data_IF_187980358763
#
_entry.id   IF_187980358763
#
_cell.length_a   1.000
_cell.length_b   1.000
_cell.length_c   1.000
_cell.angle_alpha   90.00
_cell.angle_beta   90.00
_cell.angle_gamma   90.00
#
_symmetry.space_group_name_H-M   'P 1'
#
loop_
_entity.id
_entity.type
_entity.pdbx_description
1 polymer ?
#
# COMPACT_ATOMS: atom_id res chain seq x y z
N UNK A 1 -9.43 -5.13 -4.12
CA UNK A 1 -8.74 -4.08 -3.03
C UNK A 1 -9.03 -3.91 -1.81
N UNK A 2 -7.94 -3.10 -0.78
CA UNK A 2 -8.10 -2.96 0.73
C UNK A 2 -9.26 -1.82 0.82
N UNK A 3 -9.91 -2.25 2.09
CA UNK A 3 -11.26 -1.59 2.26
C UNK A 3 -12.49 -1.30 1.42
N UNK A 4 -12.30 -2.17 0.57
CA UNK A 4 -13.55 -2.13 -1.20
C UNK A 4 -14.67 -2.40 -0.51
N UNK A 5 -15.15 -2.96 0.40
CA UNK A 5 -16.72 -3.90 0.70
C UNK A 5 -16.69 -2.89 1.74
N UNK A 6 -16.13 -2.06 3.00
CA UNK A 6 -16.09 -0.93 3.73
C UNK A 6 -16.82 0.56 2.89
N UNK A 7 -16.06 0.66 1.82
CA UNK A 7 -15.68 1.97 1.32
C UNK A 7 -17.03 1.78 0.55
N UNK A 8 -17.40 0.84 0.01
CA UNK A 8 -18.60 0.65 -0.97
C UNK A 8 -19.91 0.96 0.07
N UNK A 9 -20.12 0.55 0.89
CA UNK A 9 -21.04 0.52 2.23
C UNK A 9 -21.21 2.34 2.72
N UNK A 10 -20.43 2.54 2.94
CA UNK A 10 -19.82 4.30 3.24
C UNK A 10 -20.56 5.20 2.11
N UNK A 11 -20.12 4.77 0.88
CA UNK A 11 -20.27 5.81 -0.12
C UNK A 11 -21.90 5.60 -0.51
N UNK A 12 -22.30 4.34 -0.41
CA UNK A 12 -24.03 4.07 -0.60
C UNK A 12 -24.66 4.95 0.65
N UNK A 13 -23.99 5.38 1.73
CA UNK A 13 -24.95 5.97 2.47
C UNK A 13 -24.84 7.87 2.38
N UNK A 14 -23.33 8.00 2.07
CA UNK A 14 -23.28 9.11 1.56
C UNK A 14 -24.00 9.58 0.19
N UNK A 15 -24.18 9.30 -0.25
CA UNK A 15 -24.23 9.21 -1.81
C UNK A 15 -26.51 9.48 -1.41
N UNK A 16 -26.81 8.75 -0.81
CA UNK A 16 -27.99 9.27 -0.21
C UNK A 16 -28.02 10.89 0.40
N UNK A 17 -27.27 10.97 1.37
CA UNK A 17 -27.12 11.84 1.81
C UNK A 17 -27.04 13.78 1.27
N UNK A 18 -26.35 13.20 0.04
CA UNK A 18 -25.95 14.01 -1.46
C UNK A 18 -27.56 14.04 -1.85
N UNK A 19 -28.09 13.49 -1.97
CA UNK A 19 -29.13 13.45 -2.94
C UNK A 19 -30.56 14.70 -2.12
N UNK A 20 -30.22 14.77 -0.65
CA UNK A 20 -31.13 15.61 0.32
C UNK A 20 -30.54 17.26 0.46
N UNK A 21 -31.22 18.25 -0.07
CA UNK A 21 -30.67 19.67 -0.14
C UNK A 21 -30.67 20.24 0.93
N UNK A 22 -31.31 19.56 2.33
CA UNK A 22 -31.12 20.26 3.44
C UNK A 22 -31.21 18.46 4.26
N UNK A 23 -30.24 18.70 5.18
CA UNK A 23 -30.03 17.49 6.22
C UNK A 23 -31.06 18.34 7.91
N UNK A 24 -31.91 17.26 7.66
CA UNK A 24 -32.42 17.51 9.76
C UNK A 24 -31.95 16.21 10.35
N UNK A 25 -31.41 16.53 11.45
CA UNK A 25 -30.93 15.79 12.68
C UNK A 25 -31.50 13.98 12.68
N UNK A 26 -32.59 13.79 11.87
CA UNK A 26 -33.29 12.47 11.89
C UNK A 26 -32.59 12.02 10.59
N UNK A 27 -32.23 12.79 9.64
CA UNK A 27 -31.04 12.54 8.51
C UNK A 27 -29.93 11.93 8.74
N UNK A 28 -29.13 12.64 9.95
CA UNK A 28 -27.88 12.14 10.23
C UNK A 28 -27.48 10.96 10.81
N UNK A 29 -29.22 11.04 12.21
CA UNK A 29 -29.68 9.68 13.09
C UNK A 29 -29.16 8.55 12.04
N UNK A 30 -29.76 8.05 11.13
CA UNK A 30 -30.40 7.54 10.08
C UNK A 30 -29.19 7.20 9.34
N UNK A 31 -28.43 8.36 8.74
CA UNK A 31 -26.87 7.68 8.17
C UNK A 31 -25.83 7.05 8.94
N UNK A 32 -25.86 7.73 10.24
CA UNK A 32 -24.59 7.17 11.47
C UNK A 32 -24.94 5.44 11.98
N UNK A 33 -26.58 5.64 12.31
CA UNK A 33 -27.00 3.92 11.65
C UNK A 33 -26.31 3.08 10.84
N UNK A 34 -26.62 3.28 9.64
CA UNK A 34 -26.20 2.79 8.74
C UNK A 34 -24.77 2.76 8.59
N UNK A 35 -23.78 3.94 9.15
CA UNK A 35 -22.34 4.05 8.99
C UNK A 35 -22.39 2.72 10.01
N UNK A 36 -22.51 2.77 11.10
CA UNK A 36 -22.25 2.05 12.20
C UNK A 36 -22.48 0.29 12.02
N UNK A 37 -23.70 -0.08 10.67
CA UNK A 37 -23.75 -1.46 10.78
C UNK A 37 -22.45 -1.46 9.27
N UNK A 38 -22.43 -0.88 8.79
CA UNK A 38 -20.91 -1.26 7.56
C UNK A 38 -19.81 -0.80 8.62
N UNK A 39 -19.59 -0.32 9.18
CA UNK A 39 -18.35 -0.56 10.70
C UNK A 39 -18.23 -2.03 10.99
N UNK A 40 -19.54 -2.49 11.33
CA UNK A 40 -19.62 -3.83 12.18
C UNK A 40 -19.72 -4.93 11.19
N UNK A 41 -20.12 -4.85 10.09
CA UNK A 41 -19.63 -6.07 9.02
C UNK A 41 -18.31 -5.82 8.40
N UNK A 42 -17.41 -4.22 8.40
CA UNK A 42 -16.43 -4.19 8.38
C UNK A 42 -15.26 -5.10 9.37
N UNK A 43 -15.83 -5.88 10.32
CA UNK A 43 -15.12 -6.15 11.96
C UNK A 43 -14.83 -4.93 12.39
N UNK A 44 -14.96 -4.26 12.90
CA UNK A 44 -14.82 -3.26 13.86
C UNK A 44 -15.49 -3.25 15.16
N UNK A 45 -14.29 -2.82 15.71
CA UNK A 45 -14.61 -3.01 17.57
C UNK A 45 -16.26 -2.30 17.40
N UNK A 46 -17.16 -3.12 18.66
CA UNK A 46 -18.29 -2.68 18.46
C UNK A 46 -18.27 -1.15 19.16
N UNK A 47 -17.22 -0.60 20.66
CA UNK A 47 -17.31 -0.04 21.05
C UNK A 47 -16.89 1.33 20.35
N UNK A 48 -15.82 0.88 19.71
CA UNK A 48 -15.13 1.59 18.48
C UNK A 48 -15.83 2.63 17.47
N UNK A 49 -16.92 1.45 16.90
CA UNK A 49 -17.88 1.89 16.16
C UNK A 49 -18.64 2.78 16.52
N UNK A 50 -19.00 2.71 17.78
CA UNK A 50 -20.20 3.33 18.69
C UNK A 50 -19.63 4.78 19.01
N UNK A 51 -18.99 4.74 19.27
CA UNK A 51 -18.03 5.88 20.07
C UNK A 51 -17.74 6.94 18.88
N UNK A 52 -16.95 6.34 17.60
CA UNK A 52 -17.30 7.30 16.52
C UNK A 52 -18.38 7.65 16.03
N UNK A 53 -19.51 6.62 15.66
CA UNK A 53 -20.70 7.17 15.00
C UNK A 53 -21.38 8.47 15.86
N UNK A 54 -21.02 8.39 17.47
CA UNK A 54 -21.08 9.46 18.26
C UNK A 54 -20.57 10.40 18.17
N UNK A 55 -19.14 10.63 17.96
CA UNK A 55 -18.93 12.19 17.73
C UNK A 55 -18.62 12.68 16.26
N UNK A 56 -19.01 11.65 15.45
CA UNK A 56 -19.47 12.14 13.99
C UNK A 56 -20.87 12.77 14.25
N UNK A 57 -22.26 12.19 15.02
CA UNK A 57 -22.99 12.77 15.18
C UNK A 57 -23.27 14.27 15.83
N UNK A 58 -22.51 13.65 16.78
CA UNK A 58 -22.55 15.25 17.64
C UNK A 58 -21.93 16.89 17.10
N UNK A 59 -20.69 16.28 16.00
CA UNK A 59 -20.22 16.90 14.99
C UNK A 59 -20.94 17.60 13.94
N UNK A 60 -21.89 16.64 13.32
CA UNK A 60 -22.87 16.90 12.51
C UNK A 60 -23.87 17.21 12.33
N UNK A 61 -24.64 17.27 13.44
CA UNK A 61 -25.26 18.51 13.99
C UNK A 61 -25.08 19.55 14.87
N UNK A 62 -24.07 19.85 14.38
CA UNK A 62 -23.55 21.62 14.74
C UNK A 62 -24.46 22.26 14.36
N UNK A 63 -24.63 23.34 14.52
CA UNK A 63 -25.20 24.67 14.15
C UNK A 63 -24.53 24.88 12.25
N UNK A 64 -23.43 25.31 12.59
CA UNK A 64 -22.60 25.51 11.40
C UNK A 64 -22.87 24.62 9.72
N UNK A 65 -23.03 22.88 10.50
CA UNK A 65 -23.29 21.85 9.58
C UNK A 65 -24.69 22.20 8.84
N UNK A 66 -25.55 22.44 10.01
CA UNK A 66 -27.01 22.32 9.74
C UNK A 66 -27.08 23.81 8.63
N UNK A 67 -26.72 24.62 8.81
CA UNK A 67 -27.05 25.68 8.09
C UNK A 67 -25.65 26.09 6.86
N UNK A 68 -25.21 24.80 6.31
CA UNK A 68 -24.40 25.40 5.84
C UNK A 68 -25.60 24.93 4.04
N UNK A 69 -24.47 25.92 2.91
CA UNK A 69 -24.84 25.37 1.77
C UNK A 69 -25.16 24.11 1.11
N UNK A 70 -23.91 23.04 1.78
CA UNK A 70 -23.34 21.44 1.38
C UNK A 70 -23.51 20.72 3.05
N UNK A 71 -24.89 20.84 3.61
CA UNK A 71 -24.35 19.85 4.37
C UNK A 71 -23.98 18.44 4.44
N UNK A 72 -24.44 18.46 3.27
CA UNK A 72 -23.82 16.23 2.89
C UNK A 72 -21.95 16.45 3.03
N UNK A 73 -21.68 17.35 2.15
CA UNK A 73 -20.03 17.76 1.93
C UNK A 73 -19.27 17.37 3.35
N UNK A 74 -19.96 18.86 4.34
CA UNK A 74 -19.64 18.76 5.70
C UNK A 74 -19.73 17.04 6.48
N UNK A 75 -20.99 16.69 6.46
CA UNK A 75 -20.64 15.29 7.18
C UNK A 75 -20.03 14.54 6.48
N UNK A 76 -19.34 14.39 5.36
CA UNK A 76 -18.53 13.57 4.76
C UNK A 76 -17.11 13.83 5.33
N UNK A 77 -16.77 14.86 5.31
CA UNK A 77 -15.13 16.12 5.87
C UNK A 77 -15.17 15.46 7.54
N UNK A 78 -16.32 15.89 8.07
CA UNK A 78 -16.07 15.45 9.59
C UNK A 78 -16.12 13.92 9.92
N UNK A 79 -16.51 12.91 9.10
CA UNK A 79 -16.33 11.74 9.00
C UNK A 79 -14.93 11.08 8.74
N UNK A 80 -14.42 11.76 7.43
CA UNK A 80 -12.89 11.83 7.41
C UNK A 80 -12.32 12.07 8.35
N UNK A 81 -12.20 13.20 9.07
CA UNK A 81 -11.48 13.48 9.70
C UNK A 81 -11.81 12.50 11.22
N UNK A 82 -12.62 12.31 11.63
CA UNK A 82 -12.79 11.31 12.48
C UNK A 82 -11.82 9.96 12.63
N UNK A 83 -12.37 9.50 11.13
CA UNK A 83 -11.57 8.08 10.65
C UNK A 83 -9.82 8.29 10.96
N UNK A 84 -9.53 9.54 10.14
CA UNK A 84 -8.06 9.78 10.48
C UNK A 84 -7.77 9.84 11.53
N UNK A 85 -8.23 10.25 12.12
CA UNK A 85 -7.89 10.85 14.52
C UNK A 85 -8.42 9.12 14.84
N UNK A 86 -9.05 8.32 14.56
CA UNK A 86 -9.40 7.01 14.90
C UNK A 86 -8.01 5.77 14.83
N UNK A 87 -7.38 6.44 13.44
CA UNK A 87 -6.22 6.03 13.20
C UNK A 87 -5.06 6.60 13.66
N UNK A 88 -5.08 6.99 14.06
CA UNK A 88 -3.46 8.04 14.55
C UNK A 88 -3.25 9.39 14.31
N UNK A 89 -4.01 10.16 13.29
CA UNK A 89 -4.07 11.56 13.33
C UNK A 89 -3.58 11.84 11.81
N UNK A 90 -3.16 12.91 11.43
CA UNK A 90 -2.77 13.26 10.14
C UNK A 90 -1.30 12.56 9.65
N UNK A 91 -0.33 12.78 10.68
CA UNK A 91 0.98 12.49 10.33
C UNK A 91 1.18 10.80 10.58
N UNK A 92 1.84 10.56 9.71
CA UNK A 92 2.29 8.92 9.93
C UNK A 92 3.15 8.84 10.99
N UNK A 93 3.11 8.05 12.45
CA UNK A 93 3.94 7.76 13.18
C UNK A 93 5.12 7.32 12.73
N UNK A 94 6.02 7.27 13.19
CA UNK A 94 7.31 7.01 12.98
C UNK A 94 8.12 5.69 13.61
N UNK A 95 8.83 4.95 13.70
CA UNK A 95 9.61 4.29 14.70
C UNK A 95 10.91 4.99 15.06
N UNK A 96 11.47 5.08 16.26
CA UNK A 96 12.07 5.89 16.99
C UNK A 96 13.60 5.30 16.78
N UNK A 97 14.09 5.32 15.52
CA UNK A 97 15.09 4.73 14.83
C UNK A 97 17.16 6.15 15.71
N UNK A 98 17.60 5.20 16.76
CA UNK A 98 18.74 6.34 17.40
C UNK A 98 19.50 6.85 16.59
N UNK A 99 20.32 7.60 16.82
CA UNK A 99 21.47 8.52 16.00
C UNK A 99 22.49 7.78 15.62
N UNK A 100 22.55 7.88 17.40
CA UNK A 100 24.10 6.92 17.67
C UNK A 100 23.74 5.87 18.60
N UNK A 101 24.49 4.34 18.38
CA UNK A 101 24.32 2.97 18.33
C UNK A 101 23.33 2.81 17.76
N UNK A 102 23.19 1.87 18.37
CA UNK A 102 22.02 0.16 17.73
C UNK A 102 20.40 0.68 18.41
N UNK A 103 19.92 0.45 17.40
CA UNK A 103 18.62 0.29 17.36
C UNK A 103 18.16 -1.16 16.94
N UNK A 104 17.38 -1.45 18.57
CA UNK A 104 16.97 -3.14 18.36
C UNK A 104 15.88 -3.07 18.30
N UNK A 105 15.32 -3.63 17.21
CA UNK A 105 13.47 -4.08 16.96
C UNK A 105 13.29 -5.97 17.44
N UNK A 106 11.86 -5.98 17.90
CA UNK A 106 11.99 -7.18 18.44
C UNK A 106 10.61 -7.45 17.66
N UNK A 107 10.61 -8.44 16.48
CA UNK A 107 9.14 -8.94 15.93
C UNK A 107 8.14 -9.82 16.48
N UNK A 108 7.18 -9.83 16.88
CA UNK A 108 6.65 -10.38 17.89
C UNK A 108 5.26 -10.90 16.77
N UNK A 109 4.43 -11.79 17.23
CA UNK A 109 3.11 -12.10 16.89
C UNK A 109 2.72 -13.64 16.61
N UNK A 110 1.57 -13.69 15.95
CA UNK A 110 1.01 -15.51 15.74
C UNK A 110 1.96 -15.87 14.84
N UNK A 111 1.81 -16.92 14.59
CA UNK A 111 2.28 -18.28 13.15
C UNK A 111 1.39 -17.49 12.18
N UNK A 112 1.71 -17.61 10.87
CA UNK A 112 1.06 -17.29 9.77
C UNK A 112 1.39 -15.82 9.58
N UNK A 113 1.49 -14.71 11.04
CA UNK A 113 0.98 -13.44 10.10
C UNK A 113 2.15 -12.97 9.49
N UNK A 114 3.50 -13.68 9.60
CA UNK A 114 4.21 -13.37 7.91
C UNK A 114 5.36 -12.04 8.83
N UNK A 115 6.14 -12.42 10.24
CA UNK A 115 7.61 -11.90 10.56
C UNK A 115 8.16 -11.81 9.99
N UNK A 116 8.91 -13.23 10.10
CA UNK A 116 9.96 -13.54 9.43
C UNK A 116 10.21 -12.49 7.58
N UNK A 117 8.80 -12.73 7.09
CA UNK A 117 9.10 -11.77 5.77
C UNK A 117 9.05 -10.36 5.93
N UNK A 118 8.30 -9.50 7.30
CA UNK A 118 8.44 -8.00 7.23
C UNK A 118 9.14 -7.67 8.09
N UNK A 119 10.14 -8.65 8.77
CA UNK A 119 11.34 -8.55 9.35
C UNK A 119 12.65 -8.30 7.79
N UNK A 120 12.55 -9.25 7.22
CA UNK A 120 12.99 -8.99 5.70
C UNK A 120 12.74 -7.40 5.26
N UNK A 121 12.09 -7.07 4.93
CA UNK A 121 10.70 -6.25 4.53
C UNK A 121 11.10 -4.80 5.23
N UNK A 122 11.23 -4.71 6.61
CA UNK A 122 11.94 -3.57 7.61
C UNK A 122 13.67 -3.22 7.06
N UNK A 123 13.99 -4.39 7.09
CA UNK A 123 15.79 -4.91 6.87
C UNK A 123 16.18 -3.80 5.59
N UNK A 124 15.40 -4.48 4.83
CA UNK A 124 15.24 -3.52 3.09
C UNK A 124 15.20 -2.09 3.27
N UNK A 125 14.09 -1.70 3.64
CA UNK A 125 13.61 -0.40 3.77
C UNK A 125 14.23 0.45 4.47
N UNK A 126 15.23 -0.24 5.69
CA UNK A 126 16.05 0.53 6.26
C UNK A 126 17.58 1.21 5.76
N UNK A 127 17.96 -0.45 4.54
CA UNK A 127 18.88 -0.25 4.29
C UNK A 127 19.01 0.65 2.87
N UNK A 128 17.32 0.78 2.53
CA UNK A 128 17.51 2.09 1.20
C UNK A 128 17.35 3.28 2.09
N UNK A 129 17.17 3.36 3.47
CA UNK A 129 17.87 4.70 3.73
C UNK A 129 19.29 4.89 4.22
N UNK A 130 19.86 4.29 3.88
CA UNK A 130 21.79 3.98 4.57
C UNK A 130 21.63 3.57 5.27
N UNK A 131 21.11 2.68 6.31
CA UNK A 131 20.92 2.00 7.40
C UNK A 131 21.84 0.81 6.92
N UNK A 132 22.49 -0.19 8.32
CA UNK A 132 23.07 -1.01 8.37
C UNK A 132 22.32 -2.10 9.45
N UNK A 133 21.49 -2.89 8.75
CA UNK A 133 20.09 -3.67 9.39
C UNK A 133 21.31 -5.23 9.40
N UNK A 134 20.64 -5.76 10.49
CA UNK A 134 20.82 -7.09 10.85
C UNK A 134 19.64 -7.83 11.05
N UNK A 135 19.36 -9.39 10.60
CA UNK A 135 18.30 -9.68 11.21
C UNK A 135 18.53 -11.07 11.91
N UNK A 136 17.99 -11.26 12.86
CA UNK A 136 17.98 -12.31 14.01
C UNK A 136 17.34 -13.63 13.97
N UNK A 137 18.24 -14.83 13.99
CA UNK A 137 16.82 -15.61 13.65
C UNK A 137 16.47 -16.38 15.52
N UNK A 138 15.25 -15.79 15.99
CA UNK A 138 15.34 -16.53 16.58
C UNK A 138 14.26 -17.43 16.89
N UNK A 139 13.33 -17.96 15.40
CA UNK A 139 12.77 -18.56 16.01
C UNK A 139 13.14 -20.49 15.80
N UNK A 140 13.62 -20.74 16.72
CA UNK A 140 14.96 -21.48 16.72
C UNK A 140 13.84 -23.03 16.73
N UNK A 141 11.86 -23.17 16.88
CA UNK A 141 11.37 -24.33 17.19
C UNK A 141 11.33 -24.79 15.98
N UNK A 142 11.08 -24.69 14.94
CA UNK A 142 10.84 -24.76 13.01
C UNK A 142 12.22 -24.25 12.58
N UNK A 143 12.62 -26.12 12.22
CA UNK A 143 14.08 -26.44 11.46
C UNK A 143 14.08 -25.09 9.61
N UNK A 144 12.98 -24.71 9.57
CA UNK A 144 12.57 -24.02 8.54
C UNK A 144 12.58 -22.80 8.29
N UNK A 145 12.28 -22.09 9.47
CA UNK A 145 12.21 -20.37 10.01
C UNK A 145 13.33 -19.81 10.07
N UNK A 146 14.54 -20.57 10.24
CA UNK A 146 15.94 -20.38 10.08
C UNK A 146 16.25 -19.94 8.78
N UNK A 147 16.13 -20.95 7.79
CA UNK A 147 16.86 -21.08 6.57
C UNK A 147 15.66 -19.90 5.83
N UNK A 148 14.12 -20.17 6.09
CA UNK A 148 13.43 -19.24 5.49
C UNK A 148 13.79 -17.64 5.85
N UNK A 149 14.53 -17.41 6.70
CA UNK A 149 15.30 -15.96 7.85
C UNK A 149 16.54 -15.53 6.28
N UNK A 150 16.98 -17.10 6.43
CA UNK A 150 17.82 -16.63 5.78
C UNK A 150 17.85 -16.37 3.93
N UNK A 151 16.90 -17.26 3.49
CA UNK A 151 16.77 -16.87 1.69
C UNK A 151 15.87 -15.06 2.38
N UNK A 152 15.06 -15.10 2.10
CA UNK A 152 14.55 -13.39 2.10
C UNK A 152 15.36 -12.80 2.88
N UNK A 153 16.69 -13.02 4.20
CA UNK A 153 17.58 -11.98 4.14
C UNK A 153 18.45 -11.99 2.96
N UNK A 154 18.67 -12.97 2.03
CA UNK A 154 19.55 -12.55 1.07
C UNK A 154 19.08 -12.22 0.18
N UNK A 155 17.33 -12.55 -0.15
CA UNK A 155 16.78 -11.51 -1.23
C UNK A 155 16.67 -10.16 -1.18
N UNK A 156 16.45 -9.49 0.25
CA UNK A 156 16.61 -8.06 1.20
C UNK A 156 17.94 -7.54 0.61
N UNK A 157 18.71 -8.48 0.61
CA UNK A 157 20.59 -8.11 0.83
C UNK A 157 20.99 -7.50 2.10
N UNK A 158 20.29 -8.48 3.35
CA UNK A 158 20.55 -8.02 4.55
C UNK A 158 21.16 -9.49 5.43
N UNK A 159 22.44 -8.96 5.82
CA UNK A 159 22.63 -9.99 6.79
C UNK A 159 21.87 -10.69 7.89
N UNK A 160 22.39 -12.39 8.10
CA UNK A 160 21.23 -12.89 8.81
C UNK A 160 22.50 -13.41 9.98
N UNK A 161 21.89 -13.12 11.17
CA UNK A 161 22.73 -13.77 12.26
C UNK A 161 22.12 -15.03 13.09
N UNK A 162 22.55 -16.32 13.12
CA UNK A 162 21.94 -17.30 13.54
C UNK A 162 22.95 -18.07 14.47
N UNK A 163 22.19 -19.30 15.35
CA UNK A 163 23.43 -19.63 16.14
C UNK A 163 22.93 -20.98 16.52
N UNK A 164 21.97 -21.70 15.41
CA UNK A 164 21.04 -22.71 15.39
C UNK A 164 20.05 -22.97 16.69
N UNK A 165 20.08 -23.63 16.95
CA UNK A 165 18.73 -24.05 18.43
C UNK A 165 19.09 -23.72 19.42
N UNK A 166 20.09 -22.55 20.19
CA UNK A 166 20.45 -22.13 21.20
C UNK A 166 19.21 -21.19 21.62
N UNK A 167 19.06 -20.83 22.68
CA UNK A 167 17.92 -20.04 23.74
C UNK A 167 18.33 -18.91 22.94
N UNK A 168 16.66 -18.74 22.86
CA UNK A 168 16.33 -17.81 21.84
C UNK A 168 16.86 -15.99 22.56
N UNK A 169 16.89 -16.28 24.01
CA UNK A 169 17.55 -14.82 24.93
C UNK A 169 19.15 -15.11 24.40
N UNK A 170 20.02 -15.81 24.20
CA UNK A 170 20.80 -16.01 24.34
C UNK A 170 21.49 -15.92 22.97
N UNK A 171 20.49 -15.83 21.88
CA UNK A 171 20.97 -15.85 20.95
C UNK A 171 20.59 -14.02 20.30
N UNK A 172 19.44 -13.61 20.71
CA UNK A 172 19.48 -12.04 20.94
C UNK A 172 20.59 -11.51 21.42
N UNK A 173 20.86 -11.92 22.51
CA UNK A 173 22.17 -11.17 23.44
C UNK A 173 23.24 -10.91 22.67
N UNK A 174 24.00 -12.08 22.16
CA UNK A 174 25.23 -12.15 21.60
C UNK A 174 25.14 -11.84 19.90
N UNK A 175 24.05 -11.63 19.04
CA UNK A 175 23.17 -10.61 17.74
C UNK A 175 23.83 -9.58 18.01
N UNK A 176 23.02 -9.22 19.19
CA UNK A 176 23.46 -7.53 19.74
C UNK A 176 25.12 -6.97 20.01
N UNK A 177 25.45 -8.01 20.67
CA UNK A 177 27.36 -7.95 20.66
C UNK A 177 28.02 -8.20 19.34
N UNK A 178 27.78 -9.04 18.02
CA UNK A 178 28.15 -8.92 17.04
C UNK A 178 27.46 -7.77 16.25
N UNK A 179 26.45 -7.12 16.59
CA UNK A 179 25.96 -6.25 15.51
C UNK A 179 26.88 -4.84 15.63
N UNK A 180 27.23 -4.97 17.07
CA UNK A 180 27.97 -3.58 17.95
C UNK A 180 29.55 -3.88 17.20
N UNK A 181 29.88 -4.68 17.62
CA UNK A 181 31.36 -5.14 16.58
C UNK A 181 31.30 -5.37 15.32
N UNK A 182 30.20 -5.11 14.73
CA UNK A 182 30.83 -5.20 13.20
C UNK A 182 30.02 -4.18 12.37
N UNK A 183 29.61 -2.62 13.37
CA UNK A 183 29.10 -1.72 13.19
C UNK A 183 27.52 -1.67 12.27
N UNK A 184 26.74 -2.66 12.92
CA UNK A 184 24.95 -2.81 12.62
C UNK A 184 24.54 -1.78 13.47
N UNK A 185 23.90 -1.01 12.79
CA UNK A 185 22.82 0.41 13.35
C UNK A 185 21.61 -0.18 13.70
N UNK A 186 21.27 -1.44 13.06
CA UNK A 186 19.47 -1.44 13.42
C UNK A 186 19.50 -3.03 13.61
N UNK A 187 19.02 -3.61 14.60
CA UNK A 187 18.95 -4.99 14.75
C UNK A 187 17.45 -5.67 14.92
N UNK A 188 17.16 -6.64 14.09
CA UNK A 188 15.74 -6.94 14.03
C UNK A 188 15.70 -8.35 14.41
N UNK A 189 15.15 -8.46 15.39
CA UNK A 189 14.97 -9.66 16.45
C UNK A 189 13.83 -10.53 15.61
N UNK A 190 13.64 -11.71 14.43
CA UNK A 190 12.37 -12.44 14.35
C UNK A 190 12.26 -13.79 15.11
N UNK A 191 11.05 -13.79 16.17
CA UNK A 191 11.11 -14.28 16.64
C UNK A 191 10.37 -15.35 16.58
N UNK A 192 9.97 -16.46 17.33
CA UNK A 192 8.99 -17.58 17.34
C UNK A 192 7.54 -17.07 17.41
N UNK A 193 6.68 -17.99 16.28
CA UNK A 193 5.11 -17.76 16.24
C UNK A 193 4.09 -19.27 16.84
N UNK A 194 3.44 -19.24 17.56
CA UNK A 194 2.59 -20.40 18.09
C UNK A 194 1.52 -19.73 17.19
N UNK A 195 0.49 -20.63 16.89
CA UNK A 195 -0.72 -21.03 16.68
C UNK A 195 -2.09 -20.16 17.15
N UNK A 196 -1.39 -20.41 18.78
CA UNK A 196 -2.56 -19.35 19.51
C UNK A 196 -1.59 -18.70 21.00
N UNK A 197 -1.98 -17.76 21.08
CA UNK A 197 -1.57 -17.09 22.87
C UNK A 197 -1.40 -18.27 23.36
N UNK A 198 -0.29 -18.63 24.06
CA UNK A 198 -0.14 -19.15 25.46
C UNK A 198 1.30 -18.53 26.25
N UNK A 199 1.35 -19.04 27.14
CA UNK A 199 1.95 -18.42 28.19
C UNK A 199 3.71 -18.68 28.20
N UNK A 200 4.04 -19.33 27.62
CA UNK A 200 5.14 -19.87 27.01
C UNK A 200 5.39 -19.03 26.16
N UNK A 201 5.27 -18.97 25.05
CA UNK A 201 5.67 -17.89 23.65
C UNK A 201 5.93 -16.28 24.80
N UNK A 202 4.66 -16.14 25.98
CA UNK A 202 4.71 -14.79 26.42
C UNK A 202 6.10 -14.35 27.29
N UNK A 203 6.22 -15.78 28.07
CA UNK A 203 7.29 -15.73 29.05
C UNK A 203 9.13 -15.77 28.16
N UNK A 204 9.06 -16.43 26.76
CA UNK A 204 9.93 -16.12 26.29
C UNK A 204 10.22 -14.77 25.44
N UNK A 205 9.49 -14.35 24.83
CA UNK A 205 9.12 -12.74 24.10
C UNK A 205 9.55 -11.87 25.75
N UNK A 206 9.08 -11.87 26.95
CA UNK A 206 9.94 -11.43 27.77
C UNK A 206 11.22 -11.57 28.20
N UNK A 207 11.59 -12.45 28.40
CA UNK A 207 12.93 -12.66 28.36
C UNK A 207 13.81 -12.66 27.43
N UNK A 208 13.64 -12.59 25.93
CA UNK A 208 14.38 -11.96 24.88
C UNK A 208 14.40 -10.36 25.47
N UNK A 209 13.40 -9.78 25.98
CA UNK A 209 13.07 -8.28 26.45
C UNK A 209 14.06 -8.16 27.36
N UNK A 210 14.49 -8.97 28.64
CA UNK A 210 15.13 -8.68 29.81
C UNK A 210 16.46 -9.14 29.11
N UNK A 211 16.88 -9.92 28.10
CA UNK A 211 18.21 -10.14 27.57
C UNK A 211 18.66 -9.10 26.90
N UNK A 212 18.33 -8.56 26.25
CA UNK A 212 18.69 -7.12 25.57
C UNK A 212 17.70 -6.14 25.64
N UNK A 213 18.07 -4.87 25.64
CA UNK A 213 18.04 -3.53 25.50
C UNK A 213 16.67 -2.96 24.31
N UNK A 214 16.12 -3.80 24.40
CA UNK A 214 14.88 -3.97 22.77
C UNK A 214 14.25 -2.45 23.05
N UNK A 215 14.41 -1.44 22.05
CA UNK A 215 14.03 -0.35 21.85
C UNK A 215 12.47 -0.63 21.58
N UNK A 216 12.57 -1.41 20.53
CA UNK A 216 10.58 -1.62 19.63
C UNK A 216 10.36 -2.74 19.73
N UNK A 217 9.45 -3.17 20.41
CA UNK A 217 8.77 -4.31 20.13
C UNK A 217 7.20 -4.40 19.20
N UNK A 218 7.52 -4.70 17.79
CA UNK A 218 6.24 -4.52 17.34
C UNK A 218 5.38 -5.90 17.17
N UNK A 219 4.59 -5.94 17.22
CA UNK A 219 3.42 -6.63 16.79
C UNK A 219 3.24 -6.93 15.03
N UNK A 220 3.09 -8.57 14.40
CA UNK A 220 3.11 -8.45 13.67
C UNK A 220 1.88 -9.17 13.32
N UNK A 221 0.62 -8.23 12.39
CA UNK A 221 -0.53 -8.82 12.53
C UNK A 221 -1.71 -8.98 11.51
N UNK A 222 -2.01 -9.95 11.22
CA UNK A 222 -2.47 -9.82 9.67
C UNK A 222 -4.21 -9.36 9.43
N UNK A 223 -4.30 -8.40 8.70
CA UNK A 223 -5.42 -7.67 8.67
C UNK A 223 -6.25 -8.01 8.35
N UNK A 224 -6.34 -9.37 7.91
CA UNK A 224 -7.45 -10.32 7.60
C UNK A 224 -8.46 -10.64 8.30
N UNK A 225 -7.73 -11.10 9.67
CA UNK A 225 -7.96 -11.72 10.41
C UNK A 225 -9.00 -11.12 11.25
N UNK A 226 -9.61 -9.60 11.32
CA UNK A 226 -10.67 -8.81 11.59
C UNK A 226 -10.66 -8.26 13.11
N UNK A 227 -11.93 -8.83 13.86
CA UNK A 227 -11.42 -8.79 15.30
C UNK A 227 -10.38 -9.35 16.12
N UNK A 228 -10.22 -10.68 15.74
CA UNK A 228 -9.37 -11.50 16.12
C UNK A 228 -7.72 -10.47 15.92
N UNK A 229 -7.56 -9.91 15.21
CA UNK A 229 -6.49 -9.40 15.32
C UNK A 229 -6.16 -7.93 16.37
N UNK A 230 -7.61 -7.67 16.52
CA UNK A 230 -7.29 -6.35 17.52
C UNK A 230 -7.28 -7.84 19.17
N UNK A 231 -8.03 -8.42 19.31
CA UNK A 231 -7.43 -9.72 20.34
C UNK A 231 -6.53 -9.57 20.93
N UNK A 232 -5.61 -9.92 19.67
CA UNK A 232 -4.33 -10.32 20.03
C UNK A 232 -3.46 -9.36 20.39
N UNK A 233 -3.76 -8.10 19.63
CA UNK A 233 -2.80 -6.63 19.99
C UNK A 233 -3.02 -6.77 21.14
N UNK A 234 -4.22 -6.53 21.70
CA UNK A 234 -4.72 -6.21 22.95
C UNK A 234 -3.82 -6.76 24.10
N UNK A 235 -3.72 -8.20 24.28
CA UNK A 235 -2.95 -9.45 24.63
C UNK A 235 -1.67 -9.36 24.49
N UNK A 236 -1.15 -8.85 23.62
CA UNK A 236 0.42 -8.87 23.50
C UNK A 236 0.96 -7.26 24.11
N UNK A 237 0.14 -6.47 23.99
CA UNK A 237 -0.09 -5.40 24.91
C UNK A 237 -0.03 -5.14 26.19
N UNK A 238 -0.62 -5.95 26.67
CA UNK A 238 -1.01 -6.41 28.17
C UNK A 238 -0.08 -7.26 29.05
N UNK A 239 0.78 -8.20 27.77
CA UNK A 239 1.56 -9.25 28.85
C UNK A 239 3.04 -9.19 28.04
N UNK A 240 3.27 -8.65 26.96
CA UNK A 240 4.59 -8.34 26.24
C UNK A 240 5.07 -6.23 26.34
N UNK A 241 4.18 -5.80 26.18
CA UNK A 241 4.43 -4.08 25.84
C UNK A 241 5.21 -4.35 24.57
N UNK A 242 3.87 -3.83 23.93
CA UNK A 242 4.13 -3.45 22.27
C UNK A 242 4.70 -2.05 22.09
N UNK A 243 5.06 -1.37 21.40
CA UNK A 243 5.30 -0.29 20.79
C UNK A 243 4.55 0.51 20.12
N UNK A 244 4.09 -0.61 18.64
CA UNK A 244 3.57 -0.35 17.95
C UNK A 244 2.93 -1.73 17.15
N UNK A 245 2.13 -1.54 15.77
CA UNK A 245 1.99 -2.79 14.95
C UNK A 245 2.07 -2.40 13.54
N UNK A 246 2.59 -4.02 13.03
CA UNK A 246 2.79 -3.98 11.55
C UNK A 246 1.44 -4.51 10.65
N UNK A 247 0.58 -4.12 10.36
CA UNK A 247 -0.46 -4.31 9.66
C UNK A 247 -0.07 -5.32 8.19
N UNK A 248 0.15 -7.12 7.87
CA UNK A 248 0.21 -7.59 7.12
C UNK A 248 -1.34 -8.01 6.56
N UNK A 249 -0.82 -8.57 4.75
CA UNK A 249 -1.75 -8.87 4.06
C UNK A 249 -2.58 -7.79 3.61
N UNK A 250 -2.55 -6.55 4.02
CA UNK A 250 -3.80 -5.24 3.90
C UNK A 250 -4.11 -5.35 2.25
N UNK A 251 -3.43 -6.02 1.12
CA UNK A 251 -3.92 -6.12 -0.08
C UNK A 251 -5.11 -7.24 -0.28
N UNK A 252 -5.27 -8.29 0.60
CA UNK A 252 -6.30 -9.09 0.55
C UNK A 252 -7.51 -8.49 1.75
N UNK A 253 -6.79 -7.10 2.36
CA UNK A 253 -7.98 -6.95 3.23
C UNK A 253 -9.31 -6.28 2.97
N UNK A 254 -10.48 -6.71 2.63
CA UNK A 254 -11.51 -5.82 1.96
C UNK A 254 -12.58 -5.22 3.30
N UNK A 255 -11.70 -5.38 4.08
CA UNK A 255 -12.79 -4.97 5.71
C UNK A 255 -12.33 -3.50 6.41
N UNK A 256 -10.94 -4.15 6.61
CA UNK A 256 -10.15 -2.84 7.42
C UNK A 256 -10.62 -2.49 8.63
N UNK A 257 -11.09 -3.32 9.12
CA UNK A 257 -11.36 -3.42 10.80
C UNK A 257 -10.12 -3.74 11.92
N UNK A 258 -9.46 -4.43 11.29
CA UNK A 258 -8.15 -3.96 12.21
C UNK A 258 -7.10 -2.99 12.23
N UNK A 259 -7.25 -2.42 10.72
CA UNK A 259 -6.58 -1.10 11.22
C UNK A 259 -7.42 0.24 12.09
N UNK A 260 -9.19 0.14 11.72
CA UNK A 260 -10.00 1.01 12.59
C UNK A 260 -9.45 1.01 14.10
N UNK A 261 -9.87 -0.36 14.43
CA UNK A 261 -9.41 -0.87 16.17
C UNK A 261 -8.34 -0.77 16.80
N UNK A 262 -6.82 -0.99 16.08
CA UNK A 262 -5.96 -1.33 16.61
C UNK A 262 -5.33 -0.65 17.68
N UNK A 263 -5.58 0.93 17.41
CA UNK A 263 -5.12 1.73 17.75
C UNK A 263 -6.01 2.40 18.90
N UNK A 264 -7.26 2.19 18.99
CA UNK A 264 -8.43 2.52 19.49
C UNK A 264 -8.03 1.53 21.16
N UNK A 265 -7.81 0.15 20.54
CA UNK A 265 -8.29 -0.43 21.82
C UNK A 265 -6.98 -0.85 22.38
N UNK A 266 -5.71 -0.60 21.67
CA UNK A 266 -4.41 -0.72 22.39
C UNK A 266 -3.35 0.34 22.84
N UNK A 267 -4.14 1.71 22.11
CA UNK A 267 -2.96 2.70 22.43
C UNK A 267 -2.03 2.57 21.92
N UNK A 268 -1.57 1.49 20.85
CA UNK A 268 -0.63 1.53 20.06
C UNK A 268 -0.70 1.81 18.43
N UNK A 269 0.44 3.12 18.20
CA UNK A 269 0.35 2.98 16.67
C UNK A 269 0.36 2.15 15.77
N UNK A 270 -0.02 2.42 14.36
CA UNK A 270 0.52 1.13 13.53
C UNK A 270 1.35 2.07 12.78
N UNK A 271 2.48 1.58 12.69
CA UNK A 271 4.44 1.74 11.93
C UNK A 271 4.29 1.87 10.67
N UNK A 272 3.52 0.13 9.88
CA UNK A 272 3.69 -0.24 8.84
C UNK A 272 2.42 -1.35 8.26
N UNK A 273 2.29 -1.38 7.17
CA UNK A 273 1.52 -2.45 6.16
C UNK A 273 1.98 -2.52 5.21
N UNK A 274 2.08 -3.95 4.88
CA UNK A 274 2.35 -4.90 4.15
C UNK A 274 1.34 -5.26 3.20
N UNK A 275 1.80 -4.30 1.74
CA UNK A 275 0.80 -4.32 0.69
C UNK A 275 1.21 -5.49 -0.57
N UNK A 276 1.58 -6.49 -0.03
CA UNK A 276 1.55 -7.60 -1.15
C UNK A 276 2.94 -8.84 -0.86
N UNK A 277 3.27 -9.74 -1.20
CA UNK A 277 4.36 -10.62 -0.83
C UNK A 277 5.65 -10.15 -1.41
N UNK A 278 6.04 -9.24 -2.24
CA UNK A 278 7.01 -8.96 -2.71
C UNK A 278 8.19 -8.02 -1.22
N UNK A 279 9.42 -8.30 -1.46
CA UNK A 279 10.02 -6.93 -0.57
C UNK A 279 10.31 -6.19 -0.39
N UNK A 280 9.91 -5.38 -1.46
CA UNK A 280 9.23 -3.90 -1.98
C UNK A 280 7.98 -3.37 -1.18
N UNK A 281 7.27 -4.45 -1.33
CA UNK A 281 5.52 -4.07 -0.65
C UNK A 281 5.71 -4.12 0.62
N UNK A 282 6.33 -3.43 1.38
CA UNK A 282 6.32 -2.31 2.65
C UNK A 282 6.23 -0.87 2.85
N UNK A 283 5.02 -0.46 3.08
CA UNK A 283 4.78 0.96 2.88
C UNK A 283 4.43 1.99 4.64
N UNK A 284 5.09 2.69 4.87
CA UNK A 284 4.67 3.40 6.52
C UNK A 284 3.41 3.61 5.70
N UNK A 285 2.39 3.72 7.26
CA UNK A 285 1.14 3.73 7.78
C UNK A 285 0.71 5.06 7.68
N UNK A 286 0.04 5.70 6.72
CA UNK A 286 -0.55 6.97 6.25
C UNK A 286 -2.17 6.87 6.67
N UNK A 287 -2.69 7.54 7.73
CA UNK A 287 -3.99 7.54 8.66
C UNK A 287 -5.04 8.41 7.34
N UNK A 288 -4.42 9.55 6.80
CA UNK A 288 -5.08 10.29 6.08
C UNK A 288 -5.26 9.44 4.78
N UNK A 289 -4.55 8.68 4.09
CA UNK A 289 -4.45 7.85 2.92
C UNK A 289 -5.51 7.37 3.59
N UNK A 290 -5.46 6.58 4.37
CA UNK A 290 -5.81 5.13 4.86
C UNK A 290 -8.11 5.80 4.43
N UNK A 291 -7.78 6.45 5.56
CA UNK A 291 -8.97 7.37 5.49
C UNK A 291 -10.01 7.76 4.00
N UNK A 292 -9.09 8.29 3.49
CA UNK A 292 -9.44 8.86 2.29
C UNK A 292 -9.55 7.47 0.94
N UNK A 293 -9.14 6.58 0.98
CA UNK A 293 -9.11 4.98 0.32
C UNK A 293 -11.08 4.35 1.09
N UNK A 294 -10.94 4.18 1.97
CA UNK A 294 -12.33 4.12 3.18
C UNK A 294 -13.38 4.79 2.45
N UNK A 295 -13.34 6.52 1.88
CA UNK A 295 -14.22 7.02 1.81
C UNK A 295 -14.57 7.11 0.25
N UNK A 296 -13.70 6.19 -1.09
CA UNK A 296 -13.54 6.33 -1.98
C UNK A 296 -12.89 7.51 -2.63
N UNK A 297 -12.63 8.35 -2.09
CA UNK A 297 -11.99 9.58 -2.54
C UNK A 297 -10.23 9.59 -2.95
N UNK A 298 -10.00 8.61 -3.27
CA UNK A 298 -8.40 8.05 -4.12
C UNK A 298 -7.26 8.44 -3.06
N UNK A 299 -6.25 7.50 -3.01
CA UNK A 299 -4.98 8.03 -3.01
C UNK A 299 -4.29 9.28 -3.81
N UNK A 300 -4.64 10.29 -3.78
CA UNK A 300 -4.12 11.22 -4.93
C UNK A 300 -2.46 11.26 -4.38
N UNK A 301 -2.31 11.65 -2.97
CA UNK A 301 -0.90 11.69 -2.48
C UNK A 301 0.38 11.21 -2.77
N UNK A 302 -0.58 9.81 -2.69
CA UNK A 302 0.73 8.17 -3.21
C UNK A 302 0.89 8.37 -4.52
N UNK A 303 -0.36 8.52 -5.37
CA UNK A 303 0.32 8.68 -6.90
C UNK A 303 1.17 9.76 -6.98
N UNK A 304 1.11 10.60 -6.53
CA UNK A 304 2.07 12.03 -7.09
C UNK A 304 3.11 11.68 -6.49
N UNK A 305 3.32 11.01 -4.94
CA UNK A 305 4.89 10.53 -4.52
C UNK A 305 5.49 9.23 -5.21
N UNK A 306 4.76 8.39 -5.38
CA UNK A 306 5.25 7.09 -6.75
C UNK A 306 5.57 7.71 -7.95
N UNK A 307 4.73 9.41 -8.54
CA UNK A 307 5.19 9.96 -9.49
C UNK A 307 6.57 10.41 -9.73
N UNK A 308 6.72 11.16 -8.23
CA UNK A 308 7.91 12.02 -8.15
C UNK A 308 9.01 10.73 -8.19
N UNK A 309 8.72 9.67 -7.04
CA UNK A 309 10.11 9.02 -7.22
C UNK A 309 10.48 8.28 -8.40
N UNK A 310 9.85 8.64 -8.99
CA UNK A 310 9.91 8.13 -10.77
C UNK A 310 10.49 9.36 -11.76
N UNK A 311 10.14 10.35 -11.48
CA UNK A 311 10.51 11.55 -11.80
C UNK A 311 12.46 11.51 -11.84
N UNK A 312 12.57 11.24 -10.30
CA UNK A 312 14.47 11.29 -10.27
C UNK A 312 14.74 10.13 -10.83
N UNK A 313 14.33 9.42 -12.03
CA UNK A 313 15.30 8.59 -13.00
C UNK A 313 15.36 9.51 -14.10
N UNK A 314 16.93 9.73 -14.59
CA UNK A 314 17.12 10.37 -15.52
C UNK A 314 16.44 9.97 -16.77
N UNK A 315 16.31 8.98 -16.99
CA UNK A 315 15.49 8.51 -18.06
C UNK A 315 14.26 8.50 -18.56
N UNK A 316 13.80 8.80 -17.22
CA UNK A 316 12.22 9.60 -17.59
C UNK A 316 12.04 11.20 -17.68
N UNK A 317 13.08 11.80 -16.98
CA UNK A 317 13.14 13.32 -17.81
C UNK A 317 13.75 13.48 -19.13
N UNK A 318 14.73 12.55 -19.50
CA UNK A 318 15.10 12.28 -20.98
C UNK A 318 13.49 12.08 -22.25
N UNK A 319 13.09 11.06 -21.32
CA UNK A 319 11.86 10.93 -22.48
C UNK A 319 10.89 11.82 -22.38
N UNK A 320 10.94 12.45 -21.52
CA UNK A 320 9.70 13.74 -21.54
C UNK A 320 10.23 14.81 -22.33
N UNK A 321 11.88 14.90 -21.93
CA UNK A 321 12.05 15.80 -23.30
C UNK A 321 12.04 15.55 -24.29
N UNK A 322 11.87 14.04 -24.62
CA UNK A 322 11.67 13.76 -26.31
C UNK A 322 10.24 13.94 -26.45
N UNK A 323 9.40 13.45 -25.49
CA UNK A 323 7.98 13.87 -25.70
C UNK A 323 7.65 15.22 -26.08
N UNK A 324 8.01 16.63 -25.47
CA UNK A 324 8.18 17.78 -25.64
C UNK A 324 9.08 17.85 -27.37
N UNK A 325 9.82 17.64 -27.41
CA UNK A 325 10.63 17.48 -29.14
C UNK A 325 9.64 16.95 -30.10
N UNK A 326 9.17 16.57 -30.24
CA UNK A 326 7.90 15.55 -31.12
C UNK A 326 8.98 14.18 -31.69
N UNK A 327 9.97 13.99 -30.94
CA UNK A 327 10.74 12.86 -31.36
C UNK A 327 10.07 11.75 -30.35
N UNK A 328 9.25 11.26 -29.66
CA UNK A 328 8.59 9.92 -29.22
C UNK A 328 8.65 9.15 -30.43
N UNK A 329 8.93 8.10 -29.60
CA UNK A 329 9.62 6.38 -30.75
C UNK A 329 9.02 5.25 -30.33
N UNK A 330 9.08 4.36 -30.41
CA UNK A 330 8.70 3.20 -30.07
C UNK A 330 9.55 2.71 -28.65
N UNK A 331 10.81 3.35 -28.54
CA UNK A 331 11.72 3.06 -27.50
C UNK A 331 10.98 3.41 -25.93
N UNK A 332 10.76 5.06 -26.32
CA UNK A 332 9.75 6.07 -25.31
C UNK A 332 8.98 5.31 -25.20
N UNK A 333 8.60 4.47 -26.01
CA UNK A 333 6.73 3.82 -25.14
C UNK A 333 7.26 2.59 -24.18
N UNK A 334 8.18 1.63 -24.69
CA UNK A 334 8.93 0.97 -23.62
C UNK A 334 9.10 0.99 -22.58
N UNK A 335 9.64 2.38 -22.18
CA UNK A 335 10.19 3.36 -21.19
C UNK A 335 9.16 3.47 -20.56
N UNK A 336 7.81 4.13 -21.12
CA UNK A 336 6.43 4.35 -20.16
C UNK A 336 6.44 3.17 -19.64
N UNK A 337 6.12 1.89 -20.28
CA UNK A 337 5.39 0.53 -20.04
C UNK A 337 6.30 -0.17 -18.49
N UNK A 338 7.26 0.17 -18.63
CA UNK A 338 8.46 -0.40 -17.52
C UNK A 338 8.17 0.65 -16.41
N UNK A 339 8.02 2.43 -16.60
CA UNK A 339 7.21 3.13 -15.56
C UNK A 339 6.16 2.34 -15.42
N UNK A 340 5.08 2.16 -15.60
CA UNK A 340 4.09 1.44 -15.21
C UNK A 340 4.17 0.43 -14.97
N UNK A 341 4.85 -0.45 -14.93
CA UNK A 341 5.18 -1.90 -14.49
C UNK A 341 5.58 -1.56 -13.21
N UNK A 342 7.15 -0.70 -12.88
CA UNK A 342 7.34 -0.10 -11.73
C UNK A 342 6.19 0.38 -10.45
N UNK A 343 5.27 0.75 -11.41
CA UNK A 343 4.01 1.59 -10.45
C UNK A 343 2.90 0.66 -9.64
N UNK A 344 3.54 -0.69 -10.06
CA UNK A 344 2.74 -1.85 -9.74
C UNK A 344 1.35 -2.16 -11.15
N UNK A 345 1.54 -1.61 -12.04
CA UNK A 345 0.79 -2.17 -13.32
C UNK A 345 -0.61 -0.81 -13.34
N UNK A 346 -1.43 -1.26 -14.40
CA UNK A 346 -2.11 -0.22 -15.10
C UNK A 346 -3.56 -0.80 -13.76
N UNK A 347 -3.72 -1.37 -13.71
CA UNK A 347 -4.86 -1.95 -12.65
C UNK A 347 -4.58 -1.61 -10.89
N UNK A 348 -3.03 -0.50 -10.58
CA UNK A 348 -2.78 -0.50 -9.70
C UNK A 348 -2.72 1.05 -9.79
N UNK A 349 -2.50 1.81 -10.82
CA UNK A 349 -2.75 3.18 -11.34
C UNK A 349 -4.18 3.04 -10.92
N UNK A 350 -4.98 2.77 -11.50
CA UNK A 350 -6.34 2.59 -11.44
C UNK A 350 -7.42 2.70 -10.34
N UNK A 351 -6.84 1.72 -9.50
CA UNK A 351 -7.12 1.60 -7.69
C UNK A 351 -6.17 2.76 -7.37
N UNK A 352 -6.01 4.15 -7.93
CA UNK A 352 -5.10 4.96 -6.96
C UNK A 352 -5.96 6.26 -7.57
N UNK A 353 -6.90 6.44 -8.38
CA UNK A 353 -7.50 7.43 -8.59
C UNK A 353 -8.79 7.84 -7.97
N UNK A 354 -9.17 9.13 -8.05
CA UNK A 354 -10.56 9.94 -7.22
C UNK A 354 -11.74 8.85 -8.02
N UNK A 355 -12.52 8.02 -7.56
CA UNK A 355 -13.54 7.30 -8.24
C UNK A 355 -13.58 6.05 -8.76
N UNK A 356 -12.25 5.44 -8.21
CA UNK A 356 -12.03 3.92 -8.74
C UNK A 356 -12.81 3.07 -8.10
N UNK A 357 -13.69 3.39 -7.27
CA UNK A 357 -14.32 2.61 -6.38
C UNK A 357 -16.27 2.02 -7.14
N UNK A 358 -15.87 3.43 -8.61
CA UNK A 358 -16.88 3.40 -8.96
C UNK A 358 -16.91 2.64 -10.56
N UNK A 359 -15.85 1.91 -10.52
CA UNK A 359 -15.29 0.60 -11.77
C UNK A 359 -15.57 -0.62 -11.40
N UNK A 360 -16.70 -1.13 -11.31
CA UNK A 360 -16.63 -2.83 -11.46
C UNK A 360 -15.70 -3.28 -11.35
N UNK A 361 -15.26 -4.33 -10.78
CA UNK A 361 -14.69 -5.58 -10.98
C UNK A 361 -14.81 -6.31 -12.09
N UNK A 362 -15.84 -6.05 -12.46
CA UNK A 362 -15.98 -6.73 -13.90
C UNK A 362 -15.10 -6.15 -14.95
N UNK A 363 -14.98 -4.77 -14.85
CA UNK A 363 -14.42 -3.91 -15.67
C UNK A 363 -12.99 -3.60 -15.24
N UNK A 364 -12.75 -4.04 -14.22
CA UNK A 364 -11.00 -4.27 -14.29
C UNK A 364 -10.57 -5.28 -14.42
N UNK A 365 -11.03 -6.11 -14.42
CA UNK A 365 -11.10 -7.46 -15.02
C UNK A 365 -10.49 -7.60 -16.25
N UNK A 366 -11.49 -7.05 -16.97
CA UNK A 366 -11.59 -6.95 -18.66
C UNK A 366 -9.99 -6.00 -18.58
N UNK A 367 -9.34 -5.19 -18.50
CA UNK A 367 -8.03 -4.82 -17.99
C UNK A 367 -7.27 -5.68 -18.47
N UNK A 368 -7.29 -6.60 -19.87
CA UNK A 368 -6.63 -7.19 -20.39
C UNK A 368 -4.74 -7.35 -19.59
N UNK A 369 -4.13 -7.66 -18.31
CA UNK A 369 -2.92 -7.45 -17.78
C UNK A 369 -1.94 -8.45 -18.86
N UNK A 370 -2.52 -9.32 -19.91
CA UNK A 370 -1.91 -9.53 -20.97
C UNK A 370 -1.14 -8.69 -22.03
N UNK A 371 -2.48 -7.51 -22.21
CA UNK A 371 -1.77 -6.87 -23.50
C UNK A 371 -0.33 -5.96 -23.16
N UNK A 372 -0.27 -5.34 -22.13
CA UNK A 372 1.09 -4.29 -22.52
C UNK A 372 2.71 -5.80 -22.58
N UNK A 373 2.22 -7.40 -21.73
CA UNK A 373 3.68 -7.98 -22.55
C UNK A 373 3.43 -8.27 -23.77
N UNK A 374 2.20 -8.74 -24.76
CA UNK A 374 2.42 -8.30 -26.08
C UNK A 374 2.92 -7.64 -26.86
N UNK A 375 2.33 -6.39 -26.85
CA UNK A 375 2.82 -5.30 -26.96
C UNK A 375 4.28 -4.93 -27.07
N UNK A 376 5.27 -4.88 -25.79
CA UNK A 376 6.03 -5.15 -25.48
C UNK A 376 7.03 -6.37 -26.36
N UNK A 377 6.30 -7.50 -26.34
CA UNK A 377 6.95 -8.38 -27.46
C UNK A 377 6.77 -7.86 -28.81
N UNK A 378 6.09 -7.30 -29.75
CA UNK A 378 5.95 -7.07 -30.77
C UNK A 378 7.25 -6.12 -30.81
N UNK A 379 7.18 -4.77 -29.69
CA UNK A 379 8.32 -3.77 -30.11
C UNK A 379 9.91 -4.19 -29.97
N UNK A 380 10.12 -5.39 -29.01
CA UNK A 380 11.38 -6.27 -28.70
C UNK A 380 11.26 -6.95 -30.16
N UNK A 381 10.63 -7.55 -30.98
CA UNK A 381 10.56 -7.58 -32.44
C UNK A 381 11.26 -6.99 -33.25
N UNK A 382 11.00 -5.70 -33.59
CA UNK A 382 11.80 -4.59 -34.26
C UNK A 382 13.13 -4.74 -34.09
N UNK A 383 13.79 -4.00 -35.52
CA UNK A 383 15.06 -3.76 -35.37
C UNK A 383 15.02 -2.21 -34.45
N UNK A 384 16.19 -2.26 -34.18
CA UNK A 384 16.41 -0.39 -33.55
C UNK A 384 15.76 0.88 -34.20
N UNK A 385 16.35 0.41 -35.46
CA UNK A 385 15.82 1.38 -36.77
C UNK A 385 14.54 1.57 -36.89
N UNK A 386 13.67 0.01 -36.83
CA UNK A 386 12.29 0.29 -36.96
C UNK A 386 11.47 1.19 -35.94
N UNK A 387 12.14 0.98 -34.61
CA UNK A 387 11.42 1.65 -33.58
C UNK A 387 11.63 2.62 -32.83
N UNK A 388 13.25 3.72 -33.93
CA UNK A 388 13.12 4.46 -34.05
C UNK A 388 12.59 5.49 -34.95
N UNK A 389 11.99 5.34 -36.26
CA UNK A 389 11.37 4.96 -37.26
C UNK A 389 9.89 4.00 -37.70
N UNK A 390 9.21 3.97 -37.21
CA UNK A 390 7.78 3.42 -37.56
C UNK A 390 7.36 3.03 -39.15
N UNK A 391 7.87 4.65 -39.49
CA UNK A 391 7.31 4.41 -40.66
C UNK A 391 7.71 3.68 -42.06
N UNK A 392 9.13 3.23 -41.70
CA UNK A 392 9.89 2.35 -42.25
C UNK A 392 9.11 0.98 -42.65
N UNK A 393 7.72 0.73 -41.37
CA UNK A 393 7.93 -0.79 -41.53
C UNK A 393 6.49 -0.98 -42.62
N UNK A 394 7.20 -2.18 -43.22
CA UNK A 394 6.27 -2.50 -44.95
C UNK A 394 5.88 -3.72 -44.31
N UNK A 395 4.98 -4.48 -45.56
CA UNK A 395 4.24 -5.50 -44.92
C UNK A 395 5.18 -6.67 -44.79
N UNK A 396 6.38 -6.93 -45.42
CA UNK A 396 7.15 -7.86 -45.38
C UNK A 396 7.77 -7.65 -43.69
N UNK A 397 7.92 -6.29 -43.72
CA UNK A 397 8.81 -6.36 -42.01
C UNK A 397 7.55 -6.68 -41.15
N UNK A 398 6.26 -6.16 -41.32
CA UNK A 398 5.21 -6.63 -40.37
C UNK A 398 4.73 -7.92 -40.23
N UNK A 399 5.20 -8.65 -41.46
CA UNK A 399 5.08 -10.04 -41.20
C UNK A 399 6.37 -10.92 -40.17
N UNK A 400 7.48 -10.36 -40.22
CA UNK A 400 8.74 -11.16 -39.18
C UNK A 400 8.46 -10.38 -38.26
N UNK A 401 7.95 -9.29 -37.84
CA UNK A 401 7.83 -8.71 -36.52
C UNK A 401 6.45 -9.72 -36.18
N UNK A 402 5.74 -9.74 -36.57
CA UNK A 402 4.40 -10.80 -35.70
C UNK A 402 4.84 -12.25 -35.28
N UNK A 403 5.61 -12.79 -36.74
CA UNK A 403 6.03 -14.42 -36.51
C UNK A 403 7.54 -14.42 -35.42
N UNK A 404 7.75 -13.39 -35.19
CA UNK A 404 9.25 -12.79 -34.03
C UNK A 404 8.47 -12.65 -32.71
N UNK A 405 7.31 -12.34 -32.68
CA UNK A 405 6.84 -11.91 -31.25
C UNK A 405 5.59 -12.92 -30.89
N UNK A 406 5.42 -13.85 -32.12
CA UNK A 406 4.30 -14.89 -31.61
C UNK A 406 3.12 -14.42 -31.55
N UNK A 407 2.94 -12.76 -32.56
CA UNK A 407 1.56 -12.10 -32.33
C UNK A 407 1.36 -12.28 -34.03
N UNK A 408 -0.29 -11.82 -34.67
CA UNK A 408 -0.45 -12.06 -35.63
C UNK A 408 -0.41 -10.16 -36.06
N UNK A 409 -0.52 -10.51 -37.55
CA UNK A 409 -0.48 -9.55 -38.11
C UNK A 409 -0.97 -8.08 -37.93
N UNK A 410 -1.93 -8.68 -37.64
CA UNK A 410 -3.01 -7.20 -37.13
C UNK A 410 -3.23 -6.73 -35.74
N UNK A 411 -2.61 -7.23 -34.94
CA UNK A 411 -2.49 -7.11 -33.43
C UNK A 411 -0.92 -6.02 -34.13
N UNK A 412 0.50 -6.39 -34.57
CA UNK A 412 1.27 -5.54 -34.97
C UNK A 412 0.65 -3.92 -35.95
N UNK A 413 -0.77 -4.21 -36.86
CA UNK A 413 -1.28 -3.04 -36.80
C UNK A 413 -1.91 -1.79 -36.41
N UNK A 414 -2.65 -2.96 -35.15
CA UNK A 414 -3.19 -2.16 -34.41
C UNK A 414 -2.39 -1.08 -33.49
N UNK A 415 -1.19 -1.79 -32.99
CA UNK A 415 -0.08 -0.90 -32.40
C UNK A 415 0.02 -0.01 -33.27
N UNK A 416 0.92 -0.08 -34.70
CA UNK A 416 1.21 0.95 -35.71
C UNK A 416 0.16 1.83 -35.47
N UNK A 417 -1.44 1.65 -35.91
CA UNK A 417 -1.98 2.89 -36.26
C UNK A 417 -2.35 3.35 -34.50
N UNK A 418 -2.20 2.74 -32.82
CA UNK A 418 -2.67 3.50 -32.00
C UNK A 418 -1.15 4.67 -31.61
N UNK A 419 0.04 3.85 -31.87
CA UNK A 419 1.34 5.22 -31.61
C UNK A 419 1.10 6.17 -32.74
N UNK A 420 0.79 6.05 -34.11
CA UNK A 420 0.39 7.25 -34.95
C UNK A 420 -0.67 7.89 -34.23
N UNK A 421 -2.18 7.50 -33.62
CA UNK A 421 -3.34 8.03 -33.34
C UNK A 421 -2.26 9.03 -32.19
N UNK A 422 -1.65 8.45 -31.33
CA UNK A 422 -1.17 8.88 -30.29
C UNK A 422 -0.16 10.52 -30.50
N UNK A 423 0.98 9.89 -31.27
CA UNK A 423 1.82 11.05 -32.17
C UNK A 423 1.02 12.50 -32.53
N UNK A 424 -0.11 12.16 -33.26
CA UNK A 424 -1.27 13.30 -34.21
C UNK A 424 -1.76 14.21 -32.69
N UNK A 425 -2.19 13.02 -31.48
CA UNK A 425 -3.06 14.01 -30.28
C UNK A 425 -1.68 14.61 -29.26
N UNK A 426 -0.64 14.18 -29.86
CA UNK A 426 0.59 14.87 -29.07
C UNK A 426 0.84 16.53 -29.90
N UNK A 427 1.01 15.87 -31.40
CA UNK A 427 1.02 17.43 -31.82
C UNK A 427 -0.36 18.38 -31.77
N UNK A 428 -1.23 18.20 -31.69
CA UNK A 428 -2.55 19.03 -31.28
C UNK A 428 -2.65 19.43 -30.24
N UNK A 429 -2.12 18.92 -28.88
CA UNK A 429 -1.71 19.21 -27.30
C UNK A 429 -0.54 20.41 -27.70
N UNK A 430 0.03 20.35 -28.24
CA UNK A 430 1.67 21.53 -28.42
C UNK A 430 0.80 22.71 -29.07
N UNK A 431 0.00 22.46 -30.25
CA UNK A 431 -0.82 23.47 -31.24
C UNK A 431 -1.91 23.82 -30.13
N UNK A 432 -1.96 23.46 -29.07
CA UNK A 432 -3.37 24.58 -28.34
C UNK A 432 -3.45 24.17 -27.20
N UNK A 433 -2.63 23.97 -26.22
CA UNK A 433 -2.64 23.95 -24.78
C UNK A 433 -3.96 23.91 -24.14
N UNK A 434 -4.56 25.28 -24.22
CA UNK A 434 -5.20 25.84 -23.55
C UNK A 434 -6.67 25.32 -24.03
N UNK A 435 -6.83 25.17 -25.20
CA UNK A 435 -7.81 23.98 -25.77
C UNK A 435 -8.07 22.46 -25.40
N UNK A 436 -6.72 22.15 -25.22
CA UNK A 436 -6.75 20.50 -24.50
C UNK A 436 -7.46 20.79 -22.96
N UNK A 437 -7.00 21.18 -22.31
CA UNK A 437 -7.19 21.45 -20.87
C UNK A 437 -9.35 21.48 -20.68
N UNK A 438 -9.47 22.34 -21.78
CA UNK A 438 -11.12 22.58 -21.63
C UNK A 438 -11.83 21.37 -22.49
N UNK A 439 -11.53 21.10 -23.21
CA UNK A 439 -12.01 19.72 -23.88
C UNK A 439 -12.16 18.62 -22.72
N UNK A 440 -10.87 18.24 -21.63
CA UNK A 440 -11.09 17.55 -20.71
C UNK A 440 -12.07 17.53 -19.94
N UNK A 441 -12.61 18.66 -19.61
CA UNK A 441 -13.62 19.36 -18.53
C UNK A 441 -14.67 19.10 -19.21
N UNK A 442 -15.18 18.58 -20.45
CA UNK A 442 -16.33 18.81 -20.95
C UNK A 442 -16.89 17.58 -21.27
N UNK A 443 -16.50 16.30 -20.73
CA UNK A 443 -16.64 15.36 -20.28
C UNK A 443 -17.60 14.60 -18.89
N UNK A 444 -18.72 16.42 -18.98
CA UNK A 444 -19.48 16.22 -17.75
C UNK A 444 -20.66 16.00 -18.58
N UNK A 445 -21.03 15.32 -19.95
CA UNK A 445 -22.75 15.85 -20.43
C UNK A 445 -22.85 14.40 -21.69
N UNK A 446 -22.63 13.22 -20.81
CA UNK A 446 -23.10 12.03 -21.43
C UNK A 446 -24.02 11.72 -20.49
N UNK A 447 -25.29 11.64 -20.48
CA UNK A 447 -26.37 10.92 -19.66
C UNK A 447 -26.28 9.28 -19.56
#
# INVERSE_FOLDING_TARGET
MAFESLSERLNGVFKKLRGKGKLSEADIKAAMREVRMALLEADVNYKVAKDFCAQVSERAMGQEVMESLTPAQQVVKIVNEELTKLMGGEEPQTLHIKNKGQTVMMMCGLQGNGKTTHAAKLGRFYKAQGRRPLLVACDIYRPAAIDQLRIVGEQAGVPVYEMGTEKPEKIAKQAVEYAKDHGYDIVIIDTAGRLQIDDQLMDELVRIKQAVEVDETLLVVDAMSGQEAVNVAKTFNEKVGISGVVLTKTDGDTRGGAALSVLAVTGKPIYFQGTGEKLDALEPFYPARMSSRILGMGDVLSLIEKAQTLQNDKEAEEAAKRMMANKFDMNDMLTQFAQIRKMGGASALLAMMPGANQISSEQMDQIDEKALPQIEAIIYSMTPEERAHPSIINPKRKRRIAAGSGQTVEEVNKLLRQFEAMQKMMKKVKRNPKGFMRGLGGMRGLR
#
